data_IF_459659551456
#
_entry.id   IF_459659551456
#
_cell.length_a   1.000
_cell.length_b   1.000
_cell.length_c   1.000
_cell.angle_alpha   90.00
_cell.angle_beta   90.00
_cell.angle_gamma   90.00
#
_symmetry.space_group_name_H-M   'P 1'
#
loop_
_entity.id
_entity.type
_entity.pdbx_description
1 polymer ?
#
# COMPACT_ATOMS: atom_id res chain seq x y z
N UNK A 1 -17.91 6.35 -54.94
CA UNK A 1 -18.83 5.27 -54.14
C UNK A 1 -18.15 4.71 -53.38
N UNK A 2 -17.99 5.32 -52.07
CA UNK A 2 -18.97 5.26 -50.46
C UNK A 2 -19.43 3.73 -50.18
N UNK A 3 -19.61 3.94 -48.81
CA UNK A 3 -19.91 3.19 -47.77
C UNK A 3 -19.71 1.68 -47.52
N UNK A 4 -18.63 1.77 -46.30
CA UNK A 4 -19.24 1.21 -44.70
C UNK A 4 -20.06 1.27 -44.51
N UNK A 5 -21.20 0.10 -44.00
CA UNK A 5 -20.34 -0.76 -42.64
C UNK A 5 -20.42 -2.18 -42.05
N UNK A 6 -19.76 -3.15 -42.18
CA UNK A 6 -19.66 -4.70 -41.57
C UNK A 6 -20.43 -3.95 -39.69
N UNK A 7 -21.44 -4.21 -39.79
CA UNK A 7 -21.82 -4.46 -38.05
C UNK A 7 -21.49 -5.51 -37.55
N UNK A 8 -20.27 -5.10 -36.45
CA UNK A 8 -19.90 -6.13 -35.45
C UNK A 8 -20.43 -5.92 -34.20
N UNK A 9 -21.80 -6.13 -33.88
CA UNK A 9 -22.47 -6.28 -32.46
C UNK A 9 -21.53 -7.83 -32.27
N UNK A 10 -20.90 -7.68 -31.44
CA UNK A 10 -20.17 -8.38 -30.35
C UNK A 10 -19.65 -8.04 -28.92
N UNK A 11 -20.58 -8.87 -28.21
CA UNK A 11 -21.27 -8.69 -26.93
C UNK A 11 -21.17 -8.03 -25.67
N UNK A 12 -22.15 -7.10 -25.14
CA UNK A 12 -21.97 -6.46 -23.89
C UNK A 12 -22.17 -7.04 -22.62
N UNK A 13 -22.21 -9.11 -22.71
CA UNK A 13 -22.43 -9.82 -21.64
C UNK A 13 -21.41 -10.07 -21.03
N UNK A 14 -20.05 -10.08 -21.45
CA UNK A 14 -19.31 -10.69 -20.55
C UNK A 14 -18.26 -9.84 -19.21
N UNK A 15 -18.61 -8.43 -19.17
CA UNK A 15 -18.53 -7.50 -18.30
C UNK A 15 -19.22 -8.16 -17.00
N UNK A 16 -20.43 -8.46 -17.01
CA UNK A 16 -21.27 -8.89 -15.54
C UNK A 16 -21.16 -9.93 -14.62
N UNK A 17 -19.74 -10.87 -14.90
CA UNK A 17 -19.48 -12.09 -13.87
C UNK A 17 -18.65 -11.61 -13.33
N UNK A 18 -17.69 -10.78 -13.45
CA UNK A 18 -16.38 -10.43 -12.73
C UNK A 18 -16.67 -9.79 -11.88
N UNK A 19 -17.73 -9.25 -11.20
CA UNK A 19 -18.01 -8.45 -9.76
C UNK A 19 -18.68 -9.35 -8.23
N UNK A 20 -19.17 -11.03 -9.13
CA UNK A 20 -19.32 -11.92 -8.15
C UNK A 20 -18.54 -12.27 -7.04
N UNK A 21 -17.22 -12.22 -7.16
CA UNK A 21 -16.18 -12.92 -6.72
C UNK A 21 -15.55 -12.81 -5.70
N UNK A 22 -16.09 -11.18 -4.91
CA UNK A 22 -15.62 -10.44 -4.07
C UNK A 22 -16.76 -10.65 -2.44
N UNK A 23 -17.12 -11.84 -2.54
CA UNK A 23 -17.70 -11.86 -1.31
C UNK A 23 -17.51 -13.61 -0.42
N UNK A 24 -16.40 -14.10 -1.53
CA UNK A 24 -16.32 -15.26 -0.49
C UNK A 24 -14.68 -15.50 0.18
N UNK A 25 -14.36 -14.43 1.00
CA UNK A 25 -13.25 -14.13 2.15
C UNK A 25 -13.12 -13.51 3.57
N UNK A 26 -14.68 -13.58 4.02
CA UNK A 26 -14.73 -13.17 5.24
C UNK A 26 -14.70 -14.27 6.56
N UNK A 27 -13.52 -15.13 6.38
CA UNK A 27 -13.22 -15.96 7.85
C UNK A 27 -12.25 -15.83 7.68
N UNK A 28 -11.17 -15.24 8.41
CA UNK A 28 -9.92 -15.62 9.06
C UNK A 28 -10.33 -14.53 10.37
N UNK A 29 -10.34 -15.17 11.77
CA UNK A 29 -10.08 -15.04 12.79
C UNK A 29 -9.27 -13.56 13.38
N UNK A 30 -10.39 -12.65 13.36
CA UNK A 30 -9.86 -11.99 14.93
C UNK A 30 -9.29 -12.84 16.19
N UNK A 31 -7.88 -12.77 16.59
CA UNK A 31 -7.10 -13.14 17.50
C UNK A 31 -6.85 -12.19 17.63
N UNK A 32 -7.80 -11.35 18.95
CA UNK A 32 -7.41 -10.20 19.82
C UNK A 32 -6.20 -10.96 20.78
N UNK A 33 -4.74 -10.83 20.61
CA UNK A 33 -4.19 -11.21 22.22
C UNK A 33 -4.10 -9.66 22.54
N UNK A 34 -4.58 -9.37 23.52
CA UNK A 34 -4.54 -8.43 24.37
C UNK A 34 -3.13 -8.91 25.28
N UNK A 35 -2.02 -7.89 25.02
CA UNK A 35 -1.00 -8.27 26.00
C UNK A 35 -1.15 -7.19 27.35
N UNK A 36 -0.99 -7.74 28.45
CA UNK A 36 -1.19 -6.50 29.42
C UNK A 36 0.41 -6.01 29.35
N UNK A 37 0.43 -4.38 29.02
CA UNK A 37 2.34 -4.22 29.33
C UNK A 37 1.74 -3.71 30.34
N UNK A 38 1.97 -4.28 31.52
CA UNK A 38 2.69 -3.45 32.77
C UNK A 38 2.62 -5.05 33.81
N UNK A 39 4.11 -5.21 33.61
CA UNK A 39 4.78 -6.29 34.71
C UNK A 39 6.20 -5.78 34.62
N UNK A 40 6.58 -4.37 35.05
CA UNK A 40 8.04 -4.69 35.41
C UNK A 40 8.84 -5.27 36.14
N UNK A 41 8.84 -5.80 36.79
CA UNK A 41 9.48 -7.04 38.35
C UNK A 41 11.13 -6.10 38.33
N UNK A 42 10.97 -5.04 38.90
CA UNK A 42 11.78 -4.34 39.58
C UNK A 42 13.30 -5.76 39.76
N UNK A 43 14.62 -6.07 39.29
CA UNK A 43 15.47 -6.74 40.01
C UNK A 43 15.82 -6.88 41.35
N UNK A 44 15.85 -8.05 42.11
CA UNK A 44 16.54 -8.06 43.59
C UNK A 44 18.29 -8.37 43.51
N UNK A 45 19.06 -7.67 43.97
CA UNK A 45 20.28 -7.39 43.73
C UNK A 45 21.28 -8.92 43.73
N UNK A 46 22.35 -9.06 43.34
CA UNK A 46 23.14 -9.90 43.28
C UNK A 46 23.69 -10.98 44.67
N UNK A 47 23.43 -12.27 44.07
CA UNK A 47 24.14 -12.84 44.89
C UNK A 47 24.66 -14.21 44.40
N UNK A 48 26.16 -14.55 44.19
CA UNK A 48 27.10 -15.34 44.00
C UNK A 48 26.86 -16.23 43.00
N UNK A 49 27.63 -16.99 41.91
CA UNK A 49 28.42 -18.41 41.83
C UNK A 49 27.00 -19.58 41.58
N UNK A 50 27.68 -20.01 40.23
CA UNK A 50 26.87 -20.96 39.73
C UNK A 50 27.39 -21.45 37.89
N UNK A 51 28.32 -22.59 38.02
CA UNK A 51 29.06 -22.63 36.64
C UNK A 51 27.71 -23.27 35.31
N UNK A 52 27.81 -22.59 34.58
CA UNK A 52 27.61 -23.43 32.95
C UNK A 52 27.85 -22.27 31.99
N UNK A 53 28.91 -22.27 31.21
CA UNK A 53 28.99 -21.17 29.69
C UNK A 53 27.96 -22.04 29.04
N UNK A 54 27.29 -21.68 28.37
CA UNK A 54 26.90 -22.15 27.03
C UNK A 54 27.36 -21.55 26.12
N UNK A 55 28.03 -22.40 25.30
CA UNK A 55 28.46 -22.19 23.94
C UNK A 55 27.78 -21.22 23.00
N UNK A 56 27.84 -20.14 22.70
CA UNK A 56 27.28 -18.94 22.08
C UNK A 56 27.61 -18.74 20.88
N UNK A 57 28.63 -19.49 20.19
CA UNK A 57 29.19 -19.49 19.20
C UNK A 57 28.41 -19.76 17.84
N UNK A 58 27.35 -20.88 18.74
CA UNK A 58 26.46 -21.56 17.17
C UNK A 58 25.26 -20.90 16.54
N UNK A 59 24.79 -19.97 17.35
CA UNK A 59 23.37 -19.36 17.06
C UNK A 59 23.57 -17.76 15.97
N UNK A 60 24.75 -17.74 15.63
CA UNK A 60 24.74 -16.23 14.64
C UNK A 60 24.50 -16.65 13.19
N UNK A 61 24.83 -18.04 12.81
CA UNK A 61 25.06 -18.62 11.60
C UNK A 61 23.52 -18.61 10.95
N UNK A 62 22.23 -19.18 11.67
CA UNK A 62 21.33 -18.85 11.19
C UNK A 62 19.92 -17.78 11.29
N UNK A 63 20.60 -17.06 11.52
CA UNK A 63 19.64 -15.48 11.93
C UNK A 63 20.17 -14.63 11.04
N UNK A 64 21.11 -15.12 10.24
CA UNK A 64 21.41 -13.57 9.17
C UNK A 64 20.74 -14.04 7.48
N UNK A 65 20.25 -15.35 7.43
CA UNK A 65 19.47 -15.90 6.34
C UNK A 65 17.95 -15.67 5.93
N UNK A 66 17.77 -15.66 7.16
CA UNK A 66 15.74 -15.27 7.51
C UNK A 66 15.93 -13.27 7.33
N UNK A 67 16.75 -12.67 7.91
CA UNK A 67 16.25 -11.58 8.33
C UNK A 67 16.79 -10.28 7.00
N UNK A 68 17.84 -11.27 5.91
CA UNK A 68 17.77 -10.65 4.29
C UNK A 68 16.40 -11.28 3.83
N UNK A 69 15.95 -12.20 4.07
CA UNK A 69 14.74 -12.43 3.18
C UNK A 69 13.27 -11.84 3.75
N UNK A 70 13.10 -11.40 5.17
CA UNK A 70 11.72 -10.91 5.63
C UNK A 70 12.15 -9.03 4.95
N UNK A 71 13.19 -8.63 4.88
CA UNK A 71 13.30 -7.15 4.08
C UNK A 71 13.11 -7.22 3.21
N UNK A 72 13.37 -7.97 2.35
CA UNK A 72 13.40 -7.90 1.08
C UNK A 72 11.83 -8.12 0.50
N UNK A 73 10.79 -8.93 1.13
CA UNK A 73 9.54 -9.33 1.65
C UNK A 73 8.64 -7.93 1.75
N UNK A 74 9.49 -7.03 2.74
CA UNK A 74 8.88 -6.17 2.99
C UNK A 74 8.98 -4.81 2.48
N UNK A 75 9.48 -4.93 1.78
CA UNK A 75 10.12 -3.82 0.84
C UNK A 75 9.00 -4.00 -0.54
N UNK A 76 8.94 -5.12 -0.92
CA UNK A 76 8.22 -5.54 -2.36
C UNK A 76 6.52 -5.10 -2.04
N UNK A 77 5.87 -5.65 -0.56
CA UNK A 77 4.64 -5.15 -0.30
C UNK A 77 4.57 -3.68 -0.38
N UNK A 78 5.52 -3.05 0.44
CA UNK A 78 5.78 -1.28 0.61
C UNK A 78 5.11 -0.76 -1.02
N UNK A 79 6.12 -1.28 -1.53
CA UNK A 79 5.79 -0.86 -3.09
C UNK A 79 4.32 -1.06 -4.04
N UNK A 80 4.43 -2.32 -3.86
CA UNK A 80 2.74 -3.00 -3.75
C UNK A 80 1.71 -2.00 -3.36
N UNK A 81 1.73 -1.55 -2.31
CA UNK A 81 0.84 -0.32 -1.78
C UNK A 81 0.77 1.13 -1.78
N UNK A 82 2.34 1.29 -2.19
CA UNK A 82 2.69 2.58 -3.31
C UNK A 82 1.97 2.47 -4.62
N UNK A 83 2.33 1.38 -4.97
CA UNK A 83 2.04 1.40 -6.83
C UNK A 83 0.23 1.50 -6.77
N UNK A 84 -0.41 0.76 -5.63
CA UNK A 84 -2.03 0.23 -5.48
C UNK A 84 -2.54 2.29 -5.08
N UNK A 85 -1.98 2.76 -4.49
CA UNK A 85 -2.25 3.70 -3.97
C UNK A 85 -2.15 5.03 -5.29
N UNK A 86 -0.96 5.27 -5.15
CA UNK A 86 -0.71 5.95 -6.61
C UNK A 86 -1.55 6.07 -7.79
N UNK A 87 -2.10 4.78 -7.99
CA UNK A 87 -2.60 3.99 -9.64
C UNK A 87 -4.00 4.64 -9.05
N UNK A 88 -4.74 4.32 -7.94
CA UNK A 88 -6.44 4.68 -7.69
C UNK A 88 -6.13 6.21 -7.30
N UNK A 89 -5.11 7.50 -6.81
CA UNK A 89 -5.45 8.66 -7.11
C UNK A 89 -5.14 9.11 -8.65
N UNK A 90 -4.15 8.10 -9.46
CA UNK A 90 -3.91 8.52 -10.87
C UNK A 90 -5.45 8.54 -11.63
N UNK A 91 -6.12 7.39 -11.26
CA UNK A 91 -7.52 6.88 -12.23
C UNK A 91 -8.08 8.52 -11.86
N UNK A 92 -8.50 8.53 -10.64
CA UNK A 92 -9.48 9.99 -10.72
C UNK A 92 -8.77 11.00 -11.52
N UNK A 93 -7.38 11.64 -10.86
CA UNK A 93 -7.00 12.61 -11.74
C UNK A 93 -7.42 12.56 -13.37
N UNK A 94 -7.09 11.52 -13.98
CA UNK A 94 -7.42 11.18 -15.49
C UNK A 94 -8.66 11.34 -15.79
N UNK A 95 -9.54 10.98 -14.81
CA UNK A 95 -11.20 11.35 -14.87
C UNK A 95 -11.61 12.74 -14.67
N UNK A 96 -10.98 13.51 -13.72
CA UNK A 96 -11.12 14.93 -13.73
C UNK A 96 -10.49 15.72 -15.25
N UNK A 97 -9.45 15.29 -15.48
CA UNK A 97 -8.47 15.72 -17.18
C UNK A 97 -9.21 15.46 -18.15
N UNK A 98 -10.33 14.56 -18.21
CA UNK A 98 -11.42 14.17 -19.24
C UNK A 98 -12.95 15.58 -19.00
N UNK A 99 -13.24 15.83 -17.66
CA UNK A 99 -14.10 16.55 -17.48
C UNK A 99 -14.03 18.19 -18.08
N UNK A 100 -15.42 18.67 -19.09
CA UNK A 100 -14.84 19.97 -19.38
C UNK A 100 -14.87 21.40 -18.60
N UNK A 101 -15.09 21.21 -17.03
CA UNK A 101 -14.68 22.10 -16.30
C UNK A 101 -14.94 21.60 -14.77
N UNK A 102 -13.71 22.15 -14.09
CA UNK A 102 -13.81 22.16 -12.24
C UNK A 102 -14.10 22.77 -11.59
N UNK A 103 -14.26 22.83 -10.53
CA UNK A 103 -14.74 23.97 -10.46
C UNK A 103 -13.38 24.81 -9.15
N UNK A 104 -13.42 25.81 -8.70
CA UNK A 104 -11.88 26.55 -8.39
C UNK A 104 -11.21 25.84 -7.47
N UNK A 105 -12.60 24.90 -6.18
CA UNK A 105 -12.31 24.28 -5.15
C UNK A 105 -11.91 22.77 -5.61
N UNK A 106 -12.61 22.18 -6.78
CA UNK A 106 -12.09 21.05 -7.40
C UNK A 106 -10.18 21.00 -8.00
N UNK A 107 -10.51 22.26 -8.92
CA UNK A 107 -9.06 22.48 -9.22
C UNK A 107 -7.57 22.34 -8.47
N UNK A 108 -8.01 22.94 -7.19
CA UNK A 108 -7.02 23.15 -6.19
C UNK A 108 -6.53 21.24 -5.32
N UNK A 109 -7.79 21.30 -5.45
CA UNK A 109 -7.84 19.43 -5.59
C UNK A 109 -6.71 18.47 -5.99
N UNK A 110 -7.24 18.82 -7.58
CA UNK A 110 -6.68 18.15 -8.68
C UNK A 110 -5.40 18.73 -8.60
N UNK A 111 -4.70 20.00 -8.63
CA UNK A 111 -3.25 20.22 -8.70
C UNK A 111 -2.19 19.80 -7.08
N UNK A 112 -3.09 19.48 -6.37
CA UNK A 112 -2.36 19.14 -4.85
C UNK A 112 -2.00 17.70 -5.11
N UNK A 113 -3.30 16.95 -5.81
CA UNK A 113 -3.18 15.48 -6.27
C UNK A 113 -1.84 15.27 -7.05
N UNK A 114 -1.71 16.09 -8.63
CA UNK A 114 -0.93 16.16 -9.02
C UNK A 114 0.29 16.20 -8.52
N UNK A 115 0.48 16.79 -7.81
CA UNK A 115 1.46 17.16 -7.18
C UNK A 115 1.99 16.41 -5.81
N UNK A 116 1.56 15.66 -5.52
CA UNK A 116 1.45 14.80 -4.31
C UNK A 116 2.04 13.37 -5.22
N UNK A 117 1.06 13.22 -6.24
CA UNK A 117 2.05 12.24 -7.35
C UNK A 117 3.32 12.27 -7.98
N UNK A 118 3.87 13.27 -8.26
CA UNK A 118 4.90 13.91 -8.63
C UNK A 118 6.52 13.58 -7.74
N UNK A 119 5.72 14.57 -6.41
CA UNK A 119 6.44 13.66 -5.59
C UNK A 119 6.89 12.18 -5.15
N UNK A 120 5.72 11.69 -5.16
CA UNK A 120 6.13 10.14 -4.57
C UNK A 120 6.72 9.71 -6.00
N UNK A 121 6.93 9.89 -6.85
CA UNK A 121 7.42 9.32 -7.98
C UNK A 121 9.05 9.70 -7.70
N UNK A 122 9.08 11.10 -7.50
CA UNK A 122 10.89 11.52 -7.27
C UNK A 122 10.98 10.91 -6.03
N UNK A 123 10.45 11.23 -4.70
CA UNK A 123 10.46 9.76 -3.75
C UNK A 123 11.08 8.70 -4.19
N UNK A 124 10.59 7.51 -4.87
CA UNK A 124 10.47 6.11 -5.17
C UNK A 124 12.00 5.95 -6.13
N UNK A 125 12.59 7.75 -7.14
CA UNK A 125 13.63 7.92 -7.79
C UNK A 125 14.55 7.48 -6.78
N UNK A 126 15.14 8.36 -5.31
CA UNK A 126 15.76 8.37 -4.68
C UNK A 126 15.57 7.41 -3.76
N UNK A 127 14.83 5.96 -3.94
CA UNK A 127 14.88 5.74 -2.97
C UNK A 127 14.51 5.28 -1.46
N UNK A 128 13.21 6.58 -1.27
CA UNK A 128 13.44 6.74 -0.28
C UNK A 128 11.60 6.17 0.12
N UNK A 129 11.37 4.96 0.01
CA UNK A 129 9.91 4.19 0.15
C UNK A 129 9.33 4.92 1.11
N UNK A 130 9.32 5.17 2.47
CA UNK A 130 8.18 5.94 3.35
C UNK A 130 7.84 7.20 3.21
N UNK A 131 8.78 8.27 2.15
CA UNK A 131 8.40 9.17 1.87
C UNK A 131 7.03 9.02 0.65
N UNK A 132 7.66 8.01 -0.17
CA UNK A 132 6.63 7.97 -1.22
C UNK A 132 5.30 7.03 -1.10
N UNK A 133 5.67 6.65 0.48
CA UNK A 133 4.06 5.90 0.56
C UNK A 133 3.78 7.24 1.15
N UNK A 134 3.93 7.62 2.06
CA UNK A 134 3.04 9.17 2.90
C UNK A 134 2.54 9.77 2.10
N UNK A 135 3.22 10.13 0.75
CA UNK A 135 2.74 11.08 -0.51
C UNK A 135 1.50 9.70 -1.39
N UNK A 136 1.91 9.01 -1.60
CA UNK A 136 0.95 8.34 -2.15
C UNK A 136 -0.44 8.25 -1.81
N UNK A 137 -0.44 7.51 -0.22
CA UNK A 137 -1.59 7.64 0.70
C UNK A 137 -2.28 8.99 0.57
N UNK A 138 -1.44 10.29 0.62
CA UNK A 138 -2.11 12.02 0.34
C UNK A 138 -2.57 12.14 -0.85
N UNK A 139 -2.38 11.33 -1.73
CA UNK A 139 -2.67 11.64 -3.23
C UNK A 139 -3.90 10.79 -2.98
N UNK A 140 -3.88 9.65 -2.43
CA UNK A 140 -5.12 9.05 -2.76
C UNK A 140 -6.51 9.31 -1.71
N UNK A 141 -5.72 9.84 -0.66
CA UNK A 141 -6.90 10.73 0.38
C UNK A 141 -7.71 12.02 -0.37
N UNK A 142 -6.94 12.50 -1.17
CA UNK A 142 -7.44 14.31 -1.54
C UNK A 142 -7.88 13.32 -2.96
N UNK A 143 -7.80 12.61 -3.81
CA UNK A 143 -8.42 11.77 -5.48
C UNK A 143 -9.80 11.29 -4.49
N UNK A 144 -10.02 10.69 -3.56
CA UNK A 144 -11.47 10.14 -3.01
C UNK A 144 -12.59 11.82 -2.76
N UNK A 145 -12.07 12.89 -2.94
CA UNK A 145 -12.68 14.18 -2.88
C UNK A 145 -12.93 14.91 -3.67
N UNK A 146 -12.21 14.31 -5.12
CA UNK A 146 -12.40 14.60 -6.52
C UNK A 146 -14.09 14.19 -6.94
N UNK A 147 -14.51 15.32 -7.28
CA UNK A 147 -15.69 14.78 -8.34
C UNK A 147 -16.15 15.53 -9.55
N UNK A 148 -15.76 14.52 -10.60
CA UNK A 148 -15.85 15.05 -12.19
C UNK A 148 -16.74 13.99 -12.39
N UNK A 149 -17.42 14.69 -13.40
CA UNK A 149 -18.81 14.44 -13.91
C UNK A 149 -18.26 14.26 -15.32
#
# INVERSE_FOLDING_TARGET
MISRPGLRVVPVCAVALLWASALLGCAHARRQVGVPIDQRPTPPPASAQGAAHPDFDRVASTRESTAATSTATEREQTLGRIVADTTAASAAVRKCAASRSLLPDQQSVFDTTQGYLVQARAALRRNELWEAESLARKARQLALSLECH
#
